data_IF_253560869284
#
_entry.id   IF_253560869284
#
_cell.length_a   1.000
_cell.length_b   1.000
_cell.length_c   1.000
_cell.angle_alpha   90.00
_cell.angle_beta   90.00
_cell.angle_gamma   90.00
#
_symmetry.space_group_name_H-M   'P 1'
#
loop_
_entity.id
_entity.type
_entity.pdbx_description
1 polymer ?
#
# COMPACT_ATOMS: atom_id res chain seq x y z
N UNK A 1 -2.66 14.04 23.17
CA UNK A 1 -1.56 13.47 22.25
C UNK A 1 -1.77 13.37 21.06
N UNK A 2 -1.54 14.29 20.53
CA UNK A 2 -1.86 14.49 18.73
C UNK A 2 -0.37 13.35 18.35
N UNK A 3 -0.91 11.94 18.14
CA UNK A 3 -0.05 10.90 17.40
C UNK A 3 0.61 11.31 16.15
N UNK A 4 1.58 11.96 15.79
CA UNK A 4 1.97 12.44 14.59
C UNK A 4 2.23 11.45 13.82
N UNK A 5 1.20 11.05 12.46
CA UNK A 5 1.44 9.98 11.57
C UNK A 5 1.83 10.24 10.37
N UNK A 6 2.77 9.11 10.00
CA UNK A 6 3.68 9.56 8.61
C UNK A 6 2.30 8.62 7.17
N UNK A 7 2.51 9.51 6.26
CA UNK A 7 1.48 8.54 5.16
C UNK A 7 2.20 8.30 3.92
N UNK A 8 1.64 6.71 3.93
CA UNK A 8 2.93 5.79 3.05
C UNK A 8 1.97 5.61 2.12
N UNK A 9 2.34 5.66 0.71
CA UNK A 9 1.79 5.18 -0.56
C UNK A 9 2.78 3.92 -0.25
N UNK A 10 1.33 2.96 -1.33
CA UNK A 10 1.46 1.50 -1.39
C UNK A 10 2.87 1.06 -1.38
N UNK A 11 3.85 1.78 -2.14
CA UNK A 11 5.12 1.68 -2.64
C UNK A 11 6.07 1.87 -1.70
N UNK A 12 6.14 2.77 -1.04
CA UNK A 12 7.01 3.36 -0.03
C UNK A 12 6.62 2.38 1.54
N UNK A 13 5.59 1.35 1.26
CA UNK A 13 4.82 0.58 2.24
C UNK A 13 5.55 -0.89 2.06
N UNK A 14 5.15 -0.92 0.93
CA UNK A 14 6.02 -2.36 0.05
C UNK A 14 7.76 -2.53 0.25
N UNK A 15 8.41 -0.45 -0.06
CA UNK A 15 9.65 -0.93 0.27
C UNK A 15 9.97 -0.67 1.98
N UNK A 16 9.25 -0.33 2.69
CA UNK A 16 9.32 -0.15 4.22
C UNK A 16 9.52 -2.22 4.69
N UNK A 17 8.01 -2.81 4.12
CA UNK A 17 8.30 -3.82 4.62
C UNK A 17 9.26 -5.03 3.73
N UNK A 18 9.82 -4.49 3.06
CA UNK A 18 10.93 -5.53 2.31
C UNK A 18 10.60 -6.58 0.98
N UNK A 19 9.07 -5.97 1.16
CA UNK A 19 8.37 -6.88 -0.10
C UNK A 19 8.32 -6.59 -1.52
N UNK A 20 7.97 -7.16 -2.43
CA UNK A 20 8.14 -7.08 -3.76
C UNK A 20 7.19 -5.62 -4.20
N UNK A 21 8.07 -4.63 -5.00
CA UNK A 21 6.88 -3.78 -5.61
C UNK A 21 5.58 -3.73 -6.55
N UNK A 22 5.79 -4.99 -6.88
CA UNK A 22 4.72 -5.75 -8.04
C UNK A 22 3.43 -5.74 -6.96
N UNK A 23 4.10 -5.82 -5.88
CA UNK A 23 2.69 -6.17 -4.81
C UNK A 23 1.77 -5.20 -3.87
N UNK A 24 2.55 -3.98 -4.41
CA UNK A 24 2.61 -2.39 -3.83
C UNK A 24 0.96 -2.39 -3.89
N UNK A 25 0.16 -2.82 -4.89
CA UNK A 25 -1.03 -2.70 -5.45
C UNK A 25 -1.68 -3.41 -4.26
N UNK A 26 -1.03 -4.61 -3.84
CA UNK A 26 -2.23 -5.43 -2.78
C UNK A 26 -2.21 -4.31 -1.23
N UNK A 27 -1.20 -3.86 -0.99
CA UNK A 27 -1.24 -3.21 0.12
C UNK A 27 -2.12 -1.98 -0.10
N UNK A 28 -2.76 -1.73 -1.61
CA UNK A 28 -3.20 -0.03 -1.34
C UNK A 28 -4.50 -0.04 -0.96
N UNK A 29 -5.03 -1.55 -0.20
CA UNK A 29 -6.96 -1.43 0.32
C UNK A 29 -6.39 -1.12 1.36
N UNK A 30 -5.03 -0.77 2.20
CA UNK A 30 -5.35 0.19 3.23
C UNK A 30 -3.98 1.64 3.21
N UNK A 31 -5.17 3.01 2.61
CA UNK A 31 -4.26 4.04 3.26
C UNK A 31 -3.87 3.98 4.58
N UNK A 32 -3.02 3.59 4.79
CA UNK A 32 -2.46 3.05 6.35
C UNK A 32 -1.92 4.59 6.93
N UNK A 33 -2.01 5.89 7.35
CA UNK A 33 -1.23 6.45 8.57
C UNK A 33 -0.41 5.43 9.32
N UNK A 34 0.26 5.41 9.22
CA UNK A 34 1.51 4.93 10.05
C UNK A 34 1.58 5.56 11.16
N UNK A 35 1.51 5.79 13.01
CA UNK A 35 2.30 6.00 13.79
C UNK A 35 4.08 6.71 13.38
N UNK A 36 4.39 7.53 13.53
CA UNK A 36 5.82 7.84 12.79
C UNK A 36 6.34 6.94 13.86
N UNK A 37 6.32 6.84 15.42
CA UNK A 37 7.35 6.14 16.24
C UNK A 37 7.09 4.61 16.06
N UNK A 38 6.18 4.08 15.07
CA UNK A 38 5.92 2.95 14.56
C UNK A 38 7.18 2.56 13.52
N UNK A 39 7.35 3.59 12.30
CA UNK A 39 8.03 3.45 11.22
C UNK A 39 9.08 3.45 11.49
N UNK A 40 9.51 4.21 12.19
CA UNK A 40 10.92 4.64 13.26
C UNK A 40 11.60 3.49 13.74
N UNK A 41 10.89 2.88 14.77
CA UNK A 41 11.09 1.60 15.37
C UNK A 41 10.97 0.33 14.02
N UNK A 42 10.65 0.06 12.88
CA UNK A 42 10.37 -0.64 11.66
C UNK A 42 11.90 -1.08 11.14
N UNK A 43 12.16 0.46 10.95
CA UNK A 43 13.37 0.75 10.26
C UNK A 43 14.36 0.71 11.11
N UNK A 44 14.45 0.71 12.29
CA UNK A 44 15.81 0.19 13.21
C UNK A 44 15.91 -1.30 14.10
N UNK A 45 14.92 -1.54 13.43
CA UNK A 45 14.41 -3.26 14.20
C UNK A 45 15.63 -3.78 13.56
N UNK A 46 16.64 -4.48 14.42
CA UNK A 46 17.22 -5.82 14.54
C UNK A 46 16.60 -7.28 14.43
N UNK A 47 16.99 -8.12 13.82
CA UNK A 47 16.68 -9.62 13.87
C UNK A 47 15.03 -9.86 13.05
N UNK A 48 14.14 -10.70 13.04
CA UNK A 48 13.27 -11.76 12.25
C UNK A 48 12.29 -10.23 11.88
N UNK A 49 12.24 -10.26 10.81
CA UNK A 49 11.14 -8.85 10.32
C UNK A 49 9.71 -9.80 10.56
N UNK A 50 9.50 -9.19 11.55
CA UNK A 50 8.21 -9.88 11.36
C UNK A 50 7.06 -9.14 12.53
N UNK A 51 6.07 -9.38 11.83
CA UNK A 51 4.38 -8.23 12.53
C UNK A 51 4.02 -9.31 13.18
N UNK A 52 3.71 -8.67 14.40
CA UNK A 52 2.84 -8.76 15.79
C UNK A 52 1.51 -8.95 15.15
N UNK A 53 0.02 -9.27 15.80
CA UNK A 53 -1.17 -8.84 15.21
C UNK A 53 -1.43 -7.89 14.93
N UNK A 54 -1.16 -7.04 15.94
CA UNK A 54 -1.15 -5.66 16.19
C UNK A 54 -0.87 -4.80 15.05
N UNK A 55 0.32 -5.21 14.79
CA UNK A 55 0.90 -4.39 13.35
C UNK A 55 0.42 -4.52 12.09
N UNK A 56 0.09 -6.15 11.88
CA UNK A 56 -1.35 -6.47 10.63
C UNK A 56 -2.26 -5.65 11.28
N UNK A 57 -3.22 -6.02 12.16
CA UNK A 57 -4.39 -5.11 12.14
C UNK A 57 -4.25 -3.37 11.65
N UNK A 58 -3.61 -3.20 12.06
CA UNK A 58 -3.06 -1.45 11.99
C UNK A 58 -2.60 -1.57 10.70
N UNK A 59 -1.81 -2.40 9.75
CA UNK A 59 -1.96 -2.50 8.34
C UNK A 59 -3.08 -2.57 7.15
N UNK A 60 -3.66 -3.43 7.68
CA UNK A 60 -4.50 -3.99 7.12
C UNK A 60 -6.68 -3.45 7.62
N UNK A 61 -6.04 -2.20 8.68
CA UNK A 61 -7.25 -1.31 9.35
C UNK A 61 -8.16 -2.71 9.49
N UNK A 62 -7.76 -3.54 9.96
CA UNK A 62 -8.95 -4.50 11.12
C UNK A 62 -8.79 -5.19 12.57
N UNK A 63 -9.37 -5.49 13.07
CA UNK A 63 -9.01 -5.39 14.25
C UNK A 63 -8.33 -6.76 14.88
N UNK A 64 -7.74 -6.51 15.93
CA UNK A 64 -6.46 -7.84 16.42
C UNK A 64 -7.33 -9.09 16.14
N UNK A 65 -8.58 -9.10 16.98
CA UNK A 65 -9.19 -10.16 17.13
C UNK A 65 -9.98 -10.93 15.92
N UNK A 66 -10.08 -9.83 14.34
CA UNK A 66 -10.16 -10.27 13.45
C UNK A 66 -8.37 -11.37 12.94
N UNK A 67 -7.67 -10.64 12.79
CA UNK A 67 -6.51 -11.16 12.37
C UNK A 67 -6.24 -12.58 13.04
N UNK A 68 -6.16 -12.71 14.50
CA UNK A 68 -5.92 -13.63 15.54
C UNK A 68 -6.79 -14.78 14.85
N UNK A 69 -7.79 -14.63 14.34
CA UNK A 69 -8.90 -15.77 13.71
C UNK A 69 -8.22 -16.65 12.18
N UNK A 70 -7.55 -15.38 11.08
CA UNK A 70 -7.06 -15.69 10.63
C UNK A 70 -5.69 -16.68 10.32
N UNK A 71 -4.98 -16.53 11.77
CA UNK A 71 -3.83 -17.25 12.26
C UNK A 71 -4.05 -18.83 12.81
N UNK A 72 -5.71 -19.05 12.82
CA UNK A 72 -5.79 -20.20 13.34
C UNK A 72 -6.89 -20.45 12.66
N UNK A 73 -6.39 -21.87 11.54
CA UNK A 73 -6.76 -22.89 10.58
C UNK A 73 -7.65 -23.57 11.42
N UNK A 74 -8.06 -24.18 12.47
CA UNK A 74 -8.87 -24.89 13.47
C UNK A 74 -10.19 -24.48 13.64
N UNK A 75 -10.01 -22.53 13.74
CA UNK A 75 -11.81 -22.01 13.54
C UNK A 75 -11.90 -21.30 12.32
N UNK A 76 -11.53 -21.74 11.39
CA UNK A 76 -12.09 -21.29 10.03
C UNK A 76 -12.79 -22.39 9.24
N UNK A 77 -13.95 -22.37 9.41
CA UNK A 77 -14.82 -22.86 8.65
C UNK A 77 -14.57 -22.80 7.42
N UNK A 78 -13.75 -22.89 5.94
CA UNK A 78 -14.09 -23.02 4.85
C UNK A 78 -14.27 -21.46 4.01
N UNK A 79 -14.21 -20.22 4.64
CA UNK A 79 -14.27 -19.23 3.98
C UNK A 79 -13.38 -17.96 3.98
N UNK A 80 -12.79 -17.93 4.78
CA UNK A 80 -11.73 -17.01 5.46
C UNK A 80 -9.83 -17.39 5.58
N UNK A 81 -9.46 -16.59 5.24
CA UNK A 81 -7.87 -16.43 4.42
C UNK A 81 -7.13 -17.18 5.43
N UNK A 82 -6.54 -17.96 5.51
CA UNK A 82 -5.50 -18.65 6.32
C UNK A 82 -4.22 -17.53 6.40
N UNK A 83 -4.12 -17.27 7.24
CA UNK A 83 -2.73 -16.03 7.36
C UNK A 83 -1.56 -16.89 8.52
N UNK A 84 -1.17 -17.63 7.04
CA UNK A 84 0.41 -18.41 7.55
C UNK A 84 1.16 -17.80 8.68
N UNK A 85 1.40 -18.07 10.03
CA UNK A 85 2.01 -17.13 10.84
C UNK A 85 2.87 -18.24 11.60
N UNK A 86 3.84 -17.59 12.25
CA UNK A 86 4.63 -18.44 13.34
C UNK A 86 4.19 -18.29 14.42
N UNK A 87 4.09 -19.28 15.47
CA UNK A 87 3.36 -18.92 16.93
C UNK A 87 4.63 -19.16 17.77
N UNK A 88 4.14 -17.33 18.35
CA UNK A 88 5.00 -16.92 19.24
C UNK A 88 4.66 -17.23 20.83
N UNK A 89 3.61 -17.81 20.83
CA UNK A 89 3.31 -17.70 22.30
C UNK A 89 1.29 -18.59 22.38
N UNK A 90 1.05 -18.72 23.53
CA UNK A 90 -0.47 -19.26 23.78
C UNK A 90 -1.44 -18.50 22.44
N UNK A 91 -1.45 -17.28 22.31
CA UNK A 91 -2.31 -16.46 21.69
C UNK A 91 -1.26 -15.47 21.17
N UNK A 92 -0.06 -15.14 20.85
CA UNK A 92 0.45 -14.35 20.03
C UNK A 92 1.45 -15.16 18.75
N UNK A 93 1.13 -14.39 17.41
CA UNK A 93 1.66 -14.99 16.48
C UNK A 93 2.13 -13.94 15.94
N UNK A 94 3.28 -14.02 15.01
CA UNK A 94 3.90 -13.60 14.15
C UNK A 94 3.93 -13.95 12.84
N UNK A 95 3.57 -13.16 11.87
CA UNK A 95 3.17 -13.20 10.58
C UNK A 95 4.70 -12.57 9.48
N UNK A 96 5.21 -13.06 8.73
CA UNK A 96 6.07 -12.38 7.89
C UNK A 96 5.18 -11.61 7.11
N UNK A 97 6.02 -10.20 6.61
CA UNK A 97 4.98 -9.35 5.62
C UNK A 97 5.06 -10.22 3.65
N UNK A 98 5.53 -10.78 3.62
CA UNK A 98 5.47 -12.18 2.79
C UNK A 98 4.06 -12.42 2.49
N UNK A 99 3.91 -13.27 4.02
CA UNK A 99 2.50 -14.19 4.37
C UNK A 99 1.69 -13.48 4.37
N UNK A 100 1.69 -11.72 4.83
CA UNK A 100 0.42 -11.04 4.82
C UNK A 100 -0.04 -10.68 3.40
N UNK A 101 1.27 -10.21 2.29
CA UNK A 101 0.91 -10.20 1.04
C UNK A 101 0.14 -11.15 0.10
N UNK A 102 0.34 -12.23 0.48
CA UNK A 102 0.01 -13.71 -0.23
C UNK A 102 -1.41 -14.18 0.39
N UNK A 103 -1.65 -13.78 1.56
CA UNK A 103 -3.08 -13.56 2.31
C UNK A 103 -4.01 -12.55 1.61
N UNK A 104 -3.32 -11.55 1.88
CA UNK A 104 -4.21 -10.06 1.04
C UNK A 104 -4.30 -10.74 -0.50
N UNK A 105 -3.36 -11.28 -1.48
CA UNK A 105 -3.69 -11.17 -2.55
C UNK A 105 -5.41 -12.90 -3.00
N UNK A 106 -4.93 -13.46 -2.10
CA UNK A 106 -5.99 -14.58 -1.85
C UNK A 106 -7.39 -13.81 -1.33
N UNK A 107 -7.19 -12.74 -0.49
CA UNK A 107 -8.59 -12.16 -0.40
C UNK A 107 -9.29 -11.45 -1.49
N UNK A 108 -8.49 -10.74 -2.04
CA UNK A 108 -8.58 -9.77 -3.69
C UNK A 108 -8.84 -10.48 -4.76
N UNK A 109 -8.73 -11.98 -4.50
CA UNK A 109 -8.32 -12.80 -5.58
C UNK A 109 -7.19 -12.26 -6.46
N UNK A 110 -6.40 -13.16 -7.67
CA UNK A 110 -5.40 -12.77 -8.14
C UNK A 110 -5.81 -11.90 -9.16
N UNK A 111 -6.62 -11.12 -9.31
CA UNK A 111 -7.85 -10.35 -10.07
C UNK A 111 -7.61 -8.47 -8.95
N UNK A 112 -6.59 -8.21 -9.00
CA UNK A 112 -6.44 -6.55 -9.13
C UNK A 112 -6.48 -6.66 -10.67
N UNK A 113 -7.69 -5.83 -11.27
CA UNK A 113 -8.20 -5.87 -11.74
C UNK A 113 -6.84 -4.37 -12.75
N UNK A 114 -6.61 -4.64 -13.63
CA UNK A 114 -5.55 -3.85 -14.41
C UNK A 114 -5.80 -2.38 -14.16
N UNK A 115 -4.76 -1.70 -13.28
CA UNK A 115 -5.13 -0.07 -13.64
C UNK A 115 -4.91 0.44 -14.71
N UNK A 116 -6.12 0.49 -15.36
CA UNK A 116 -6.31 1.10 -16.50
C UNK A 116 -6.14 2.78 -16.25
N UNK A 117 -5.24 3.69 -16.60
CA UNK A 117 -5.84 5.07 -16.82
C UNK A 117 -6.92 5.15 -17.31
N UNK A 118 -7.96 6.12 -16.31
CA UNK A 118 -9.00 6.74 -17.31
C UNK A 118 -8.59 7.51 -18.29
N UNK A 119 -9.00 8.07 -18.87
CA UNK A 119 -8.88 9.09 -20.25
C UNK A 119 -8.35 10.32 -19.77
N UNK A 120 -9.30 10.69 -18.36
CA UNK A 120 -9.07 11.79 -17.39
C UNK A 120 -7.79 12.06 -16.36
N UNK A 121 -7.36 10.80 -16.10
CA UNK A 121 -6.20 10.30 -15.15
C UNK A 121 -4.68 10.56 -16.48
N UNK A 122 -4.84 9.88 -17.44
CA UNK A 122 -3.84 10.29 -18.52
C UNK A 122 -4.18 11.76 -19.33
N UNK A 123 -4.77 12.22 -19.22
CA UNK A 123 -4.81 13.75 -19.24
C UNK A 123 -4.26 14.65 -18.49
N UNK A 124 -4.55 14.08 -17.25
CA UNK A 124 -3.85 14.89 -16.21
C UNK A 124 -2.69 14.71 -16.08
N UNK A 125 -1.60 13.29 -16.55
CA UNK A 125 -0.32 13.37 -16.39
C UNK A 125 0.11 13.67 -17.68
N UNK A 126 -0.88 14.22 -18.73
CA UNK A 126 0.10 14.45 -19.92
C UNK A 126 -0.07 15.90 -19.84
N UNK A 127 -0.76 16.38 -18.99
CA UNK A 127 -0.78 18.26 -18.56
C UNK A 127 0.47 18.54 -17.51
N UNK A 128 0.44 17.25 -16.35
CA UNK A 128 1.67 17.43 -15.76
C UNK A 128 3.19 16.78 -16.01
N UNK A 129 2.96 16.53 -17.46
CA UNK A 129 4.21 15.92 -18.12
C UNK A 129 4.74 17.27 -18.91
N UNK A 130 3.73 18.06 -19.73
CA UNK A 130 3.45 19.48 -20.63
C UNK A 130 4.19 20.53 -19.60
N UNK A 131 3.75 20.54 -18.23
CA UNK A 131 4.07 21.40 -17.43
C UNK A 131 5.77 21.21 -16.89
N UNK A 132 5.64 20.04 -16.30
CA UNK A 132 7.42 19.44 -15.81
C UNK A 132 8.16 19.99 -17.20
N UNK A 133 8.31 19.25 -18.44
CA UNK A 133 8.60 19.65 -19.42
C UNK A 133 8.91 21.39 -19.49
N UNK A 134 8.04 21.87 -19.78
CA UNK A 134 7.72 23.75 -19.71
C UNK A 134 8.60 24.02 -18.83
N UNK A 135 8.63 23.71 -17.70
CA UNK A 135 9.29 24.23 -16.50
C UNK A 135 11.13 23.61 -16.76
N UNK A 136 11.52 22.39 -16.87
CA UNK A 136 12.54 22.07 -17.60
C UNK A 136 13.04 22.93 -18.65
N UNK A 137 12.46 23.22 -19.71
CA UNK A 137 13.01 23.58 -20.99
C UNK A 137 12.73 25.43 -20.70
N UNK A 138 12.53 25.79 -19.47
CA UNK A 138 12.34 27.63 -19.50
C UNK A 138 11.42 28.21 -20.02
N UNK A 139 10.50 27.81 -20.84
CA UNK A 139 10.03 28.52 -21.81
C UNK A 139 8.74 29.36 -21.64
N UNK A 140 8.61 30.58 -20.73
CA UNK A 140 7.50 31.09 -20.83
C UNK A 140 7.59 32.18 -21.79
N UNK A 141 6.29 31.77 -22.73
CA UNK A 141 5.29 32.34 -23.51
C UNK A 141 4.31 31.17 -23.92
N UNK A 142 2.91 31.70 -24.13
CA UNK A 142 2.05 31.35 -24.71
C UNK A 142 1.95 31.21 -25.88
N UNK A 143 1.47 30.80 -27.07
CA UNK A 143 1.36 30.60 -27.91
C UNK A 143 0.19 31.70 -28.60
N UNK A 144 0.37 32.94 -29.11
CA UNK A 144 -0.71 33.51 -29.85
C UNK A 144 -1.64 32.51 -30.60
N UNK A 145 -2.77 32.93 -29.73
CA UNK A 145 -3.85 32.41 -30.66
C UNK A 145 -3.97 33.23 -31.90
N UNK A 146 -3.58 32.57 -32.92
CA UNK A 146 -3.70 32.73 -34.22
C UNK A 146 -4.94 32.69 -34.94
N UNK A 147 -6.01 33.46 -34.92
CA UNK A 147 -7.33 34.06 -35.43
C UNK A 147 -6.99 33.10 -37.12
N UNK A 148 -7.45 31.69 -37.45
CA UNK A 148 -8.08 31.96 -38.74
C UNK A 148 -9.29 32.74 -39.19
N UNK A 149 -9.14 33.21 -39.95
CA UNK A 149 -9.82 33.93 -40.39
C UNK A 149 -10.57 33.04 -41.75
N UNK A 150 -11.88 33.03 -41.71
CA UNK A 150 -12.51 32.53 -42.77
C UNK A 150 -11.96 32.29 -44.51
N UNK A 151 -12.73 31.80 -45.21
CA UNK A 151 -12.78 31.47 -46.69
C UNK A 151 -13.18 30.28 -46.64
#
# INVERSE_FOLDING_TARGET
MEVEGELFDPFQLAELLGVDRRDAGVLAVAPVRLPAGWAKRWRTRSGAMELSQADVAMLVGRSVKTITRWCRPDKVRGLAPVLTARRAGPRDYRVSPAALVACLKKMTGDTAPPVIETPAQRERRSQASIEKARALCGQSKPPSRRKRAAA
#
